data_IF_170922560865
#
_entry.id   IF_170922560865
#
_cell.length_a   1.000
_cell.length_b   1.000
_cell.length_c   1.000
_cell.angle_alpha   90.00
_cell.angle_beta   90.00
_cell.angle_gamma   90.00
#
_symmetry.space_group_name_H-M   'P 1'
#
loop_
_entity.id
_entity.type
_entity.pdbx_description
1 polymer ?
#
# COMPACT_ATOMS: atom_id res chain seq x y z
N UNK A 1 81.35 -36.88 -18.29
CA UNK A 1 80.68 -38.29 -18.47
C UNK A 1 79.44 -37.80 -17.78
N UNK A 2 77.93 -37.75 -18.23
CA UNK A 2 76.65 -37.89 -17.68
C UNK A 2 76.54 -36.94 -16.54
N UNK A 3 75.71 -36.11 -16.07
CA UNK A 3 73.59 -36.53 -16.63
C UNK A 3 73.47 -34.92 -16.17
N UNK A 4 72.56 -34.07 -16.51
CA UNK A 4 71.05 -34.73 -17.13
C UNK A 4 70.25 -34.42 -15.82
N UNK A 5 69.25 -33.23 -16.74
CA UNK A 5 68.19 -32.82 -15.65
C UNK A 5 67.26 -31.81 -15.35
N UNK A 6 66.33 -31.95 -16.77
CA UNK A 6 65.67 -30.81 -16.83
C UNK A 6 64.08 -31.03 -16.36
N UNK A 7 63.63 -30.05 -15.53
CA UNK A 7 62.58 -29.86 -14.95
C UNK A 7 61.42 -29.06 -15.73
N UNK A 8 60.88 -29.80 -16.52
CA UNK A 8 59.52 -28.90 -17.32
C UNK A 8 58.71 -28.29 -16.22
N UNK A 9 58.25 -27.07 -15.70
CA UNK A 9 56.79 -26.69 -15.16
C UNK A 9 55.87 -26.78 -16.48
N UNK A 10 54.48 -27.38 -15.64
CA UNK A 10 53.49 -27.34 -16.69
C UNK A 10 52.86 -26.45 -16.19
N UNK A 11 52.43 -25.76 -17.03
CA UNK A 11 51.71 -24.32 -17.08
C UNK A 11 50.24 -24.72 -16.24
N UNK A 12 50.29 -24.05 -15.01
CA UNK A 12 48.85 -24.16 -14.34
C UNK A 12 47.86 -23.49 -15.19
N UNK A 13 46.37 -23.88 -15.93
CA UNK A 13 45.63 -23.15 -16.46
C UNK A 13 45.00 -22.50 -15.17
N UNK A 14 44.43 -20.87 -15.58
CA UNK A 14 43.58 -20.46 -14.82
C UNK A 14 42.44 -21.43 -14.34
N UNK A 15 41.51 -21.14 -13.11
CA UNK A 15 40.42 -21.43 -12.85
C UNK A 15 39.20 -20.29 -13.66
N UNK A 16 38.90 -21.56 -14.68
CA UNK A 16 37.82 -21.07 -15.00
C UNK A 16 36.44 -20.14 -14.33
N UNK A 17 35.80 -19.30 -13.85
CA UNK A 17 34.93 -18.91 -13.07
C UNK A 17 33.20 -19.22 -13.69
N UNK A 18 32.42 -19.68 -12.88
CA UNK A 18 31.11 -20.22 -13.52
C UNK A 18 30.35 -19.33 -14.48
N UNK A 19 30.15 -19.13 -15.25
CA UNK A 19 28.85 -18.17 -15.86
C UNK A 19 28.12 -17.24 -14.90
N UNK A 20 28.33 -16.30 -15.02
CA UNK A 20 27.26 -15.48 -13.98
C UNK A 20 25.70 -15.05 -15.06
N UNK A 21 24.84 -15.77 -14.03
CA UNK A 21 23.39 -15.62 -14.54
C UNK A 21 23.09 -14.10 -14.54
N UNK A 22 22.24 -13.85 -15.84
CA UNK A 22 21.63 -12.98 -15.65
C UNK A 22 20.82 -12.37 -14.37
N UNK A 23 20.82 -11.14 -13.76
CA UNK A 23 19.84 -11.04 -12.72
C UNK A 23 18.48 -10.96 -13.48
N UNK A 24 17.84 -12.12 -13.03
CA UNK A 24 16.15 -12.53 -13.42
C UNK A 24 15.63 -11.33 -12.95
N UNK A 25 14.69 -10.33 -13.44
CA UNK A 25 14.31 -9.23 -12.93
C UNK A 25 13.09 -10.18 -12.37
N UNK A 26 12.23 -9.98 -10.97
CA UNK A 26 10.89 -10.87 -10.59
C UNK A 26 9.70 -9.93 -11.25
N UNK A 27 8.86 -10.59 -12.22
CA UNK A 27 7.62 -10.02 -12.80
C UNK A 27 7.08 -8.89 -12.05
N UNK A 28 6.22 -7.99 -12.51
CA UNK A 28 5.59 -6.93 -12.05
C UNK A 28 4.20 -7.56 -11.39
N UNK A 29 3.76 -6.70 -9.92
CA UNK A 29 2.58 -7.10 -9.89
C UNK A 29 1.22 -6.39 -10.69
N UNK A 30 0.55 -7.27 -11.25
CA UNK A 30 -0.60 -7.42 -12.10
C UNK A 30 -1.98 -6.13 -11.35
N UNK A 31 -1.82 -5.51 -12.67
CA UNK A 31 -3.24 -4.57 -12.13
C UNK A 31 -4.68 -5.29 -11.94
N UNK A 32 -4.73 -5.65 -10.78
CA UNK A 32 -6.41 -6.17 -10.91
C UNK A 32 -7.56 -5.38 -11.09
N UNK A 33 -7.97 -5.47 -11.89
CA UNK A 33 -9.77 -4.30 -12.23
C UNK A 33 -10.65 -5.00 -11.30
N UNK A 34 -10.58 -5.73 -11.02
CA UNK A 34 -11.96 -7.01 -10.43
C UNK A 34 -11.69 -7.25 -8.83
N UNK A 35 -10.59 -6.55 -8.11
CA UNK A 35 -10.55 -6.36 -6.65
C UNK A 35 -10.23 -5.25 -6.44
N UNK A 36 -10.42 -4.65 -5.27
CA UNK A 36 -9.76 -3.41 -4.66
C UNK A 36 -8.32 -3.82 -4.28
N UNK A 37 -7.23 -3.12 -4.46
CA UNK A 37 -5.88 -2.98 -3.96
C UNK A 37 -5.42 -1.93 -3.31
N UNK A 38 -4.17 -1.65 -2.62
CA UNK A 38 -3.37 -0.98 -2.00
C UNK A 38 -1.92 -1.69 -2.09
N UNK A 39 -0.96 -0.29 -2.17
CA UNK A 39 0.52 -0.61 -1.53
C UNK A 39 0.27 -0.39 -0.15
N UNK A 40 1.07 -1.39 0.63
CA UNK A 40 1.06 -1.35 1.96
C UNK A 40 2.98 -1.49 1.98
N UNK A 41 3.19 -0.19 2.36
CA UNK A 41 4.85 -0.41 2.73
C UNK A 41 5.36 -1.19 3.54
N UNK A 42 6.36 -1.46 3.81
CA UNK A 42 7.21 -2.76 4.50
C UNK A 42 7.31 -2.39 6.19
N UNK A 43 7.23 -0.85 6.01
CA UNK A 43 6.83 -0.41 7.80
C UNK A 43 5.53 0.07 8.19
N UNK A 44 4.47 -0.66 7.69
CA UNK A 44 3.21 -0.38 7.83
C UNK A 44 2.84 -1.46 8.49
N UNK A 45 2.42 -1.85 9.39
CA UNK A 45 1.13 -2.76 10.31
C UNK A 45 -0.20 -2.37 10.20
N UNK A 46 -0.90 -3.15 9.71
CA UNK A 46 -2.37 -2.71 10.05
C UNK A 46 -2.98 -3.35 11.33
N UNK A 47 -3.99 -2.61 12.05
CA UNK A 47 -4.42 -3.11 13.09
C UNK A 47 -6.19 -3.45 12.29
N UNK A 48 -6.64 -4.42 13.72
CA UNK A 48 -7.82 -4.77 13.71
C UNK A 48 -9.47 -3.76 14.47
N UNK A 49 -9.09 -2.72 14.59
CA UNK A 49 -9.16 -2.08 15.49
C UNK A 49 -10.85 -1.55 15.43
N UNK A 50 -10.99 -0.68 14.08
CA UNK A 50 -12.57 -0.16 13.68
C UNK A 50 -13.19 -1.03 13.47
N UNK A 51 -12.90 -1.43 12.62
CA UNK A 51 -13.95 -2.36 11.12
C UNK A 51 -13.90 -3.42 11.13
N UNK A 52 -13.01 -4.02 12.08
CA UNK A 52 -12.17 -5.48 11.77
C UNK A 52 -11.12 -5.14 10.99
N UNK A 53 -10.33 -6.17 10.82
CA UNK A 53 -9.91 -6.40 9.04
C UNK A 53 -9.95 -7.77 8.71
N UNK A 54 -10.07 -7.74 7.32
CA UNK A 54 -9.44 -9.00 6.51
C UNK A 54 -8.89 -9.15 5.84
N UNK A 55 -8.13 -10.13 5.71
CA UNK A 55 -6.83 -10.66 5.35
C UNK A 55 -7.40 -10.54 3.83
N UNK A 56 -6.25 -9.97 2.88
CA UNK A 56 -6.07 -10.04 1.34
C UNK A 56 -6.47 -11.33 0.99
N UNK A 57 -7.20 -11.07 -0.21
CA UNK A 57 -7.48 -12.36 -1.26
C UNK A 57 -6.25 -13.11 -1.62
N UNK A 58 -5.47 -11.86 -1.87
CA UNK A 58 -4.17 -12.30 -2.71
C UNK A 58 -3.01 -11.29 -2.38
N UNK A 59 -1.67 -11.22 -2.06
CA UNK A 59 -0.77 -10.47 -1.96
C UNK A 59 0.20 -10.77 -3.26
N UNK A 60 0.99 -9.75 -3.47
CA UNK A 60 1.99 -9.50 -4.33
C UNK A 60 3.12 -8.94 -3.83
N UNK A 61 4.03 -9.97 -3.95
CA UNK A 61 5.28 -9.36 -2.68
C UNK A 61 6.89 -9.18 -3.51
N UNK A 62 6.62 -9.19 -4.72
CA UNK A 62 7.41 -8.60 -5.72
C UNK A 62 8.30 -6.86 -5.67
N UNK A 63 7.51 -6.61 -4.72
CA UNK A 63 7.49 -4.68 -4.66
C UNK A 63 8.67 -5.22 -3.15
N UNK A 64 10.07 -4.04 -3.93
CA UNK A 64 11.00 -4.25 -2.92
C UNK A 64 11.19 -3.55 -1.27
N UNK A 65 9.79 -2.22 -1.50
CA UNK A 65 9.73 -1.35 -0.24
C UNK A 65 7.92 -1.82 0.13
N UNK A 66 7.50 -2.86 0.00
CA UNK A 66 6.44 -3.36 0.65
C UNK A 66 5.65 -4.46 -0.08
N UNK A 67 4.21 -4.43 0.05
CA UNK A 67 3.31 -5.17 -0.89
C UNK A 67 1.76 -4.97 -1.55
N UNK A 68 1.64 -4.97 -2.49
CA UNK A 68 0.07 -4.97 -3.02
C UNK A 68 -0.67 -5.79 -2.18
N UNK A 69 -1.62 -5.75 -1.80
CA UNK A 69 -2.67 -6.32 -0.87
C UNK A 69 -4.03 -6.08 -2.05
N UNK A 70 -4.31 -6.93 -2.64
CA UNK A 70 -5.65 -7.29 -3.06
C UNK A 70 -6.85 -7.75 -2.59
N UNK A 71 -8.22 -7.23 -2.39
CA UNK A 71 -9.27 -7.23 -1.33
C UNK A 71 -10.33 -7.78 -2.20
N UNK A 72 -11.11 -8.60 -1.78
CA UNK A 72 -12.79 -8.69 -2.27
C UNK A 72 -13.60 -7.57 -1.67
N UNK A 73 -14.51 -7.17 -3.20
CA UNK A 73 -15.37 -6.12 -2.16
C UNK A 73 -16.46 -6.09 -1.42
N UNK A 74 -16.10 -5.25 -0.46
CA UNK A 74 -17.23 -5.30 1.00
C UNK A 74 -18.28 -5.17 0.25
N UNK A 75 -19.18 -5.27 1.02
CA UNK A 75 -20.49 -6.06 0.67
C UNK A 75 -21.74 -4.71 0.55
N UNK A 76 -21.19 -3.49 1.30
CA UNK A 76 -21.53 -2.40 0.87
C UNK A 76 -20.86 -0.80 0.58
N UNK A 77 -21.25 -0.07 0.31
CA UNK A 77 -20.59 1.51 -0.27
C UNK A 77 -20.43 2.19 1.10
N UNK A 78 -21.80 2.05 2.07
CA UNK A 78 -21.59 2.99 3.53
C UNK A 78 -21.45 1.88 4.21
N UNK A 79 -20.28 2.27 5.02
CA UNK A 79 -19.47 1.74 5.96
C UNK A 79 -20.51 2.39 7.65
N UNK A 80 -21.05 0.91 8.05
CA UNK A 80 -21.83 1.20 9.37
C UNK A 80 -21.30 0.34 10.26
N UNK A 81 -20.91 0.76 11.89
CA UNK A 81 -21.01 0.28 12.57
C UNK A 81 -21.30 -1.57 13.03
N UNK A 82 -22.21 -1.96 12.93
CA UNK A 82 -23.04 -3.22 12.03
C UNK A 82 -22.08 -3.66 11.30
N UNK A 83 -21.87 -3.26 10.29
CA UNK A 83 -21.25 -4.14 9.26
C UNK A 83 -19.96 -4.81 9.96
N UNK A 84 -20.20 -6.53 9.19
CA UNK A 84 -18.69 -6.88 10.07
C UNK A 84 -17.91 -6.87 9.69
N UNK A 85 -16.75 -6.57 10.34
CA UNK A 85 -14.69 -7.11 9.83
C UNK A 85 -15.05 -7.17 7.92
N UNK A 86 -15.11 -6.07 7.48
CA UNK A 86 -15.05 -6.13 6.06
C UNK A 86 -14.00 -4.91 5.34
N UNK A 87 -13.42 -4.03 6.23
CA UNK A 87 -11.95 -3.43 6.91
C UNK A 87 -10.85 -4.01 5.95
N UNK A 88 -10.06 -4.00 5.27
CA UNK A 88 -9.04 -4.49 4.67
C UNK A 88 -7.86 -3.89 6.25
N UNK A 89 -8.46 -3.14 6.88
CA UNK A 89 -7.37 -2.70 8.61
C UNK A 89 -7.56 -1.68 8.58
N UNK A 90 -6.76 -0.90 9.51
CA UNK A 90 -6.55 0.27 10.18
C UNK A 90 -5.04 0.84 10.54
N UNK A 91 -4.88 2.03 10.26
CA UNK A 91 -3.85 2.29 10.59
C UNK A 91 -3.96 3.72 11.39
N UNK A 92 -3.33 4.41 12.52
CA UNK A 92 -3.63 5.18 13.25
C UNK A 92 -2.10 6.04 13.32
N UNK A 93 -2.48 7.62 13.00
CA UNK A 93 -1.30 8.47 13.48
C UNK A 93 -0.41 8.13 14.49
N UNK A 94 -0.46 7.65 15.70
CA UNK A 94 -0.29 7.69 17.13
C UNK A 94 1.14 6.06 16.77
N UNK A 95 0.17 5.30 16.09
CA UNK A 95 1.54 3.98 15.34
C UNK A 95 2.32 4.35 14.42
N UNK A 96 2.07 5.74 13.58
CA UNK A 96 2.31 6.18 12.48
C UNK A 96 2.63 7.60 12.31
N UNK A 97 3.56 7.97 12.81
CA UNK A 97 3.97 9.17 13.10
C UNK A 97 3.92 9.60 11.84
N UNK A 98 4.95 9.70 11.35
CA UNK A 98 4.96 10.00 9.59
C UNK A 98 4.07 9.23 8.54
N UNK A 99 2.57 8.75 8.73
CA UNK A 99 1.57 8.61 8.16
C UNK A 99 1.69 9.51 6.91
N UNK A 100 1.69 8.63 5.62
CA UNK A 100 0.99 9.13 4.29
C UNK A 100 0.26 8.09 3.63
N UNK A 101 -1.21 8.88 3.28
CA UNK A 101 -1.87 8.02 2.08
C UNK A 101 -1.54 8.63 0.90
N UNK A 102 -0.80 7.92 -0.54
CA UNK A 102 -1.37 8.70 -1.67
C UNK A 102 -2.11 8.09 -2.12
N UNK A 103 -3.42 8.91 -2.93
CA UNK A 103 -4.17 8.81 -4.08
C UNK A 103 -3.95 7.78 -5.46
N UNK A 104 -4.91 7.55 -5.95
CA UNK A 104 -4.99 7.18 -7.26
C UNK A 104 -4.71 7.66 -8.43
N UNK A 105 -4.57 9.19 -7.72
CA UNK A 105 -3.72 10.13 -9.22
C UNK A 105 -2.15 10.55 -8.83
N UNK A 106 -1.89 10.07 -7.68
CA UNK A 106 -0.44 10.41 -6.90
C UNK A 106 -0.29 11.74 -6.01
N UNK A 107 -1.37 12.21 -5.94
CA UNK A 107 -1.58 13.12 -4.71
C UNK A 107 -1.27 12.16 -3.42
N UNK A 108 -0.38 13.19 -2.54
CA UNK A 108 -0.35 11.99 -1.41
C UNK A 108 -0.79 13.39 0.21
N UNK A 109 -1.13 12.56 1.37
CA UNK A 109 -1.50 13.45 2.04
C UNK A 109 -0.61 12.77 3.10
N UNK A 110 -0.76 13.91 4.79
CA UNK A 110 -0.27 13.04 5.69
C UNK A 110 -1.46 13.83 6.74
N UNK A 111 -1.88 12.97 8.06
CA UNK A 111 -2.73 13.23 9.09
C UNK A 111 -2.82 14.82 9.48
N UNK A 112 -4.02 15.62 9.86
CA UNK A 112 -3.63 16.94 10.06
C UNK A 112 -3.33 16.75 11.84
N UNK A 113 -3.49 15.49 12.72
CA UNK A 113 -3.04 15.65 13.88
C UNK A 113 -2.85 14.18 14.44
N UNK A 114 -2.52 13.96 15.60
CA UNK A 114 -2.29 12.69 16.06
C UNK A 114 -3.40 11.43 16.00
N UNK A 115 -4.39 11.68 16.40
CA UNK A 115 -5.57 10.98 16.66
C UNK A 115 -6.30 10.60 15.67
N UNK A 116 -5.87 11.10 14.20
CA UNK A 116 -6.10 10.50 12.52
C UNK A 116 -5.97 9.11 12.52
N UNK A 117 -6.84 8.60 12.82
CA UNK A 117 -6.89 6.96 11.93
C UNK A 117 -7.38 6.74 10.75
N UNK A 118 -6.59 6.33 9.70
CA UNK A 118 -7.34 5.66 8.33
C UNK A 118 -7.89 4.56 8.82
N UNK A 119 -8.96 4.18 8.13
CA UNK A 119 -9.40 2.45 7.60
C UNK A 119 -9.62 2.47 6.32
N UNK A 120 -9.18 1.60 6.21
CA UNK A 120 -9.08 0.91 4.71
C UNK A 120 -10.23 0.19 4.33
N UNK A 121 -11.14 0.48 3.04
CA UNK A 121 -12.23 -0.07 2.69
C UNK A 121 -12.04 -0.50 1.51
N UNK A 122 -12.02 -1.93 0.98
CA UNK A 122 -11.92 -2.35 -0.17
C UNK A 122 -13.33 -2.03 -0.63
N UNK A 123 -14.00 -1.44 -2.04
CA UNK A 123 -15.42 -1.05 -2.43
C UNK A 123 -15.33 -1.32 -4.18
N UNK A 124 -16.33 -2.19 -4.76
CA UNK A 124 -16.62 -2.19 -6.16
C UNK A 124 -17.45 -1.67 -6.66
N UNK A 125 -17.51 -0.84 -7.75
CA UNK A 125 -18.38 -0.69 -7.56
C UNK A 125 -18.68 0.02 -9.68
N UNK A 126 -19.53 -0.61 -10.41
CA UNK A 126 -19.65 -0.23 -12.13
C UNK A 126 -18.33 -0.77 -12.71
N UNK A 127 -17.97 -1.90 -12.03
CA UNK A 127 -16.50 -2.38 -13.09
C UNK A 127 -15.60 -1.68 -12.48
N UNK A 128 -15.01 -0.61 -11.52
CA UNK A 128 -14.38 -0.22 -11.18
C UNK A 128 -13.68 -0.43 -9.15
N UNK A 129 -12.99 -0.60 -8.82
CA UNK A 129 -12.40 -1.33 -7.63
C UNK A 129 -11.43 -0.70 -7.28
N UNK A 130 -11.85 -0.10 -6.09
CA UNK A 130 -10.69 1.16 -5.31
C UNK A 130 -10.75 0.59 -3.68
N UNK A 131 -9.86 0.97 -3.19
CA UNK A 131 -9.55 0.82 -1.56
C UNK A 131 -9.84 2.55 -1.07
N UNK A 132 -10.94 2.67 -0.51
CA UNK A 132 -11.32 4.09 0.30
C UNK A 132 -10.95 4.49 2.20
N UNK A 133 -10.78 5.45 2.08
CA UNK A 133 -9.89 6.01 3.60
C UNK A 133 -10.98 6.34 4.00
N UNK A 134 -11.83 5.57 5.39
CA UNK A 134 -12.49 6.26 6.40
C UNK A 134 -11.87 6.80 7.53
N UNK A 135 -12.57 8.09 7.48
CA UNK A 135 -11.10 8.79 8.86
C UNK A 135 -12.14 9.35 10.00
N UNK A 136 -11.52 8.03 10.64
CA UNK A 136 -12.06 8.53 12.38
C UNK A 136 -10.98 9.05 13.07
N UNK A 137 -11.25 10.75 13.45
CA UNK A 137 -11.01 11.83 14.56
C UNK A 137 -11.71 12.25 15.84
N UNK A 138 -11.03 13.04 16.56
CA UNK A 138 -11.65 13.46 17.96
C UNK A 138 -12.64 14.64 17.51
N UNK A 139 -11.93 15.49 16.15
CA UNK A 139 -12.82 16.03 15.43
C UNK A 139 -12.99 16.25 14.31
N UNK A 140 -14.37 16.73 13.86
CA UNK A 140 -14.84 16.98 12.38
C UNK A 140 -14.10 17.26 11.42
N UNK A 141 -13.12 18.25 11.98
CA UNK A 141 -12.19 19.08 10.95
C UNK A 141 -10.78 18.26 10.79
N UNK A 142 -10.50 17.60 11.85
CA UNK A 142 -9.33 16.79 11.72
C UNK A 142 -9.41 15.44 10.29
N UNK A 143 -8.31 15.09 10.09
CA UNK A 143 -8.75 14.15 8.42
C UNK A 143 -6.83 14.35 8.37
N UNK A 144 -6.86 14.55 6.86
CA UNK A 144 -6.09 14.47 5.81
C UNK A 144 -5.88 15.67 5.07
N UNK A 145 -4.71 16.15 4.95
CA UNK A 145 -4.15 17.29 4.17
C UNK A 145 -3.36 16.95 2.81
N UNK A 146 -3.26 17.32 1.68
CA UNK A 146 -2.83 17.18 1.15
C UNK A 146 -0.63 18.02 1.15
N UNK A 147 0.08 17.51 0.78
CA UNK A 147 1.41 17.53 0.67
C UNK A 147 1.73 18.98 -0.12
N UNK A 148 0.51 19.31 -0.39
CA UNK A 148 0.77 20.85 -1.30
C UNK A 148 -0.56 21.90 -0.61
N UNK A 149 -1.06 21.39 0.05
CA UNK A 149 -2.04 22.35 1.08
C UNK A 149 -3.36 22.30 0.58
N UNK A 150 -3.95 21.85 -0.67
CA UNK A 150 -4.89 21.06 -1.09
C UNK A 150 -4.74 20.25 -2.06
N UNK A 151 -6.15 19.29 -2.22
CA UNK A 151 -7.43 19.14 -1.54
C UNK A 151 -7.22 18.73 0.23
N UNK A 152 -7.82 19.05 1.12
CA UNK A 152 -8.31 18.48 2.53
C UNK A 152 -9.35 17.43 2.64
N UNK A 153 -9.25 16.44 3.09
CA UNK A 153 -10.26 15.39 3.85
C UNK A 153 -10.40 15.37 5.29
N UNK A 154 -11.47 15.36 5.69
CA UNK A 154 -11.63 15.52 7.05
C UNK A 154 -12.95 14.60 7.52
N UNK A 155 -13.01 14.10 9.00
CA UNK A 155 -13.60 12.99 9.35
C UNK A 155 -15.34 13.86 9.38
N UNK A 156 -15.63 14.60 9.60
CA UNK A 156 -16.86 15.31 9.40
C UNK A 156 -17.48 15.54 7.63
N UNK A 157 -16.58 15.39 6.90
CA UNK A 157 -16.99 15.49 5.91
C UNK A 157 -17.84 14.26 5.44
N UNK A 158 -17.29 13.42 5.87
CA UNK A 158 -17.91 11.58 5.41
C UNK A 158 -19.04 11.02 5.85
N UNK A 159 -19.74 12.54 7.38
CA UNK A 159 -20.97 11.98 7.45
C UNK A 159 -22.18 12.95 6.96
N UNK A 160 -23.62 12.56 6.58
CA UNK A 160 -24.26 13.26 6.24
C UNK A 160 -25.15 13.85 6.99
N UNK A 161 -26.52 14.86 7.16
CA UNK A 161 -27.15 15.49 8.52
C UNK A 161 -27.38 14.76 8.57
N UNK A 162 -28.38 13.49 8.35
CA UNK A 162 -28.78 12.28 9.04
C UNK A 162 -27.62 11.38 9.92
N UNK A 163 -26.54 11.57 10.29
CA UNK A 163 -25.85 11.26 10.77
C UNK A 163 -25.28 9.62 10.38
N UNK A 164 -25.43 9.53 9.31
CA UNK A 164 -25.24 8.38 8.57
C UNK A 164 -23.79 8.65 7.69
N UNK A 165 -23.18 7.57 6.87
CA UNK A 165 -21.55 7.75 6.42
C UNK A 165 -22.51 8.23 5.13
N UNK A 166 -21.54 8.84 4.30
CA UNK A 166 -21.15 9.12 2.85
C UNK A 166 -20.98 7.57 2.12
N UNK A 167 -21.69 7.43 1.00
CA UNK A 167 -21.20 6.07 -0.08
C UNK A 167 -19.54 6.37 -0.19
N UNK A 168 -18.73 5.28 0.06
CA UNK A 168 -16.89 5.60 -0.27
C UNK A 168 -16.73 5.98 -1.53
N UNK A 169 -17.95 6.26 -2.08
CA UNK A 169 -17.65 6.55 -3.85
C UNK A 169 -17.78 8.01 -3.85
N UNK A 170 -17.94 8.36 -2.26
CA UNK A 170 -18.54 10.30 -2.55
C UNK A 170 -17.07 10.82 -2.91
N UNK A 171 -17.07 12.33 -3.18
CA UNK A 171 -15.70 12.98 -2.96
C UNK A 171 -15.29 13.41 -1.74
N UNK A 172 -15.88 13.00 -0.58
CA UNK A 172 -15.42 13.59 0.92
C UNK A 172 -13.80 12.12 1.47
N UNK A 173 -14.20 10.90 0.54
CA UNK A 173 -13.23 9.98 0.89
C UNK A 173 -12.40 10.14 -0.21
N UNK A 174 -10.67 9.39 0.35
CA UNK A 174 -9.47 9.14 -0.34
C UNK A 174 -9.66 7.97 -1.37
N UNK A 175 -9.57 7.77 -2.24
CA UNK A 175 -9.06 6.96 -3.21
C UNK A 175 -7.80 6.34 -2.75
N UNK A 176 -7.43 5.13 -2.29
CA UNK A 176 -6.09 5.14 -1.78
C UNK A 176 -5.13 4.30 -2.58
N UNK A 177 -4.17 4.45 -3.27
CA UNK A 177 -3.64 3.92 -3.81
C UNK A 177 -2.13 3.38 -2.96
N UNK A 178 -1.86 3.96 -2.21
CA UNK A 178 -0.72 3.09 -1.07
C UNK A 178 -0.76 4.01 0.28
N UNK A 179 0.03 3.53 1.02
CA UNK A 179 0.15 4.17 2.58
C UNK A 179 1.46 3.55 2.82
N UNK A 180 1.94 4.80 3.90
CA UNK A 180 3.39 4.47 4.10
C UNK A 180 3.48 5.22 5.75
N UNK A 181 4.11 4.96 6.06
CA UNK A 181 4.71 5.37 7.40
C UNK A 181 6.12 6.07 7.82
N UNK A 182 6.50 5.95 6.10
CA UNK A 182 7.88 6.79 6.23
C UNK A 182 7.77 8.24 5.58
N UNK A 183 6.17 8.64 5.98
CA UNK A 183 6.04 10.24 5.04
C UNK A 183 5.78 10.10 3.55
N UNK A 184 5.56 11.33 3.41
CA UNK A 184 5.23 11.21 1.45
C UNK A 184 6.03 11.43 0.52
N UNK A 185 6.99 10.29 0.35
CA UNK A 185 7.53 10.26 -0.77
C UNK A 185 6.25 8.84 -1.53
N UNK A 186 6.42 9.01 -3.13
CA UNK A 186 5.42 8.50 -3.84
C UNK A 186 6.30 6.97 -3.85
N UNK A 187 5.61 5.83 -3.05
CA UNK A 187 6.15 4.42 -2.94
C UNK A 187 5.39 3.80 -3.69
N UNK A 188 5.27 3.12 -4.69
CA UNK A 188 4.42 2.25 -5.91
C UNK A 188 5.14 1.20 -5.81
N UNK A 189 4.93 -0.01 -6.12
CA UNK A 189 5.03 -1.42 -6.57
C UNK A 189 4.70 -0.76 -8.12
N UNK A 190 6.40 -0.21 -8.71
CA UNK A 190 6.42 -0.65 -9.84
C UNK A 190 5.73 -1.25 -10.85
N UNK A 191 4.58 -1.40 -11.55
CA UNK A 191 3.65 -1.57 -12.81
C UNK A 191 4.39 -1.68 -13.79
N UNK A 192 5.44 -2.59 -14.31
CA UNK A 192 6.06 -2.54 -15.64
C UNK A 192 4.51 -2.60 -16.66
N UNK A 193 4.43 -1.61 -16.85
CA UNK A 193 3.35 -1.39 -17.88
C UNK A 193 4.22 -2.62 -19.24
N UNK A 194 3.06 -3.10 -20.28
CA UNK A 194 3.53 -4.10 -21.33
C UNK A 194 4.55 -3.04 -22.11
#
# INVERSE_FOLDING_TARGET
MRTGGGGGEVPTEPPTEPPTEPPTTPPPCPASMTMASIFVASNVELQAEVYGAVPPASMCTTCPNGMVNYYDSASTDTPHSTTPLEAAGSLSAVNCPNMCICDTAGVCYNPTSNDVVATLWPYCSGGTCGTYVLITANTDAAGFVSTTGSPTFSSGAQVAPDFDFNPVTDPSYINAATISCEGCVASTCQTSSP
#
